data_IF_216372159069
#
_entry.id   IF_216372159069
#
_cell.length_a   1.000
_cell.length_b   1.000
_cell.length_c   1.000
_cell.angle_alpha   90.00
_cell.angle_beta   90.00
_cell.angle_gamma   90.00
#
_symmetry.space_group_name_H-M   'P 1'
#
loop_
_entity.id
_entity.type
_entity.pdbx_description
1 polymer ?
#
# COMPACT_ATOMS: atom_id res chain seq x y z
N UNK A 1 17.75 -2.58 7.39
CA UNK A 1 17.47 -2.49 6.04
C UNK A 1 17.09 -1.30 5.47
N UNK A 2 17.19 -0.80 4.45
CA UNK A 2 16.60 0.58 3.75
C UNK A 2 15.27 0.08 3.20
N UNK A 3 14.47 1.00 3.16
CA UNK A 3 13.30 1.03 2.95
C UNK A 3 13.10 1.52 1.02
N UNK A 4 12.78 1.07 0.19
CA UNK A 4 12.32 1.36 -1.14
C UNK A 4 11.91 2.93 -1.68
N UNK A 5 12.74 3.76 -1.94
CA UNK A 5 12.08 5.40 -2.11
C UNK A 5 11.22 5.80 -3.01
N UNK A 6 10.90 4.49 -3.73
CA UNK A 6 9.66 4.77 -5.16
C UNK A 6 8.50 3.93 -4.06
N UNK A 7 8.33 3.46 -2.99
CA UNK A 7 7.04 2.74 -2.46
C UNK A 7 6.74 3.35 -1.51
N UNK A 8 4.99 3.81 -1.73
CA UNK A 8 3.92 4.32 -0.61
C UNK A 8 3.27 3.38 0.12
N UNK A 9 3.01 3.44 1.32
CA UNK A 9 2.02 2.23 2.25
C UNK A 9 0.97 3.48 2.66
N UNK A 10 0.26 2.05 2.46
CA UNK A 10 -1.45 3.19 2.34
C UNK A 10 -2.51 2.30 3.08
N UNK A 11 -2.82 2.56 4.62
CA UNK A 11 -3.40 1.60 5.43
C UNK A 11 -3.31 1.91 6.68
N UNK A 12 -4.24 1.43 7.97
CA UNK A 12 -3.86 1.69 9.01
C UNK A 12 -3.84 0.55 9.62
N UNK A 13 -2.83 0.85 10.46
CA UNK A 13 -2.36 -0.32 11.65
C UNK A 13 -3.03 -0.51 12.67
N UNK A 14 -3.97 -2.03 12.91
CA UNK A 14 -4.42 -2.11 13.75
C UNK A 14 -3.14 -2.80 14.84
N UNK A 15 -3.61 -3.33 16.42
CA UNK A 15 -2.46 -3.60 17.76
C UNK A 15 -2.46 -4.93 17.30
N UNK A 16 -2.78 -5.87 16.41
CA UNK A 16 -2.27 -7.29 16.83
C UNK A 16 -1.37 -7.67 14.93
N UNK A 17 -1.35 -6.09 14.40
CA UNK A 17 -0.39 -5.95 13.31
C UNK A 17 -1.06 -6.37 12.23
N UNK A 18 -2.52 -6.51 11.84
CA UNK A 18 -3.37 -6.22 10.82
C UNK A 18 -3.81 -4.93 10.51
N UNK A 19 -3.52 -4.84 8.82
CA UNK A 19 -4.01 -3.87 7.92
C UNK A 19 -5.04 -3.42 7.38
N UNK A 20 -5.60 -2.70 8.25
CA UNK A 20 -6.39 -2.05 7.78
C UNK A 20 -6.92 -1.20 6.52
N UNK A 21 -8.35 -0.89 5.69
CA UNK A 21 -8.39 -0.49 4.79
C UNK A 21 -8.52 1.26 4.87
N UNK A 22 -8.29 2.18 4.26
CA UNK A 22 -8.21 3.79 4.59
C UNK A 22 -9.73 4.19 3.37
N UNK A 23 -9.94 5.50 3.75
CA UNK A 23 -10.85 6.36 2.96
C UNK A 23 -9.90 6.60 1.25
N UNK A 24 -10.85 6.70 0.82
CA UNK A 24 -10.48 7.39 -0.70
C UNK A 24 -9.11 7.11 -1.05
N UNK A 25 -8.91 5.52 -0.94
CA UNK A 25 -7.53 4.90 -1.70
C UNK A 25 -7.41 5.36 -3.35
N UNK A 26 -8.23 5.21 -4.04
CA UNK A 26 -8.08 6.13 -5.45
C UNK A 26 -7.49 7.12 -5.53
N UNK A 27 -7.90 8.02 -4.60
CA UNK A 27 -7.47 9.67 -4.66
C UNK A 27 -5.94 9.31 -4.41
N UNK A 28 -5.74 8.93 -3.16
CA UNK A 28 -4.04 8.74 -2.59
C UNK A 28 -3.24 7.94 -3.65
N UNK A 29 -3.83 6.94 -4.51
CA UNK A 29 -2.77 5.98 -5.38
C UNK A 29 -2.59 7.50 -6.69
N UNK A 30 -3.60 7.51 -7.23
CA UNK A 30 -3.43 9.13 -8.22
C UNK A 30 -2.74 9.91 -8.06
N UNK A 31 -2.89 10.50 -6.49
CA UNK A 31 -1.55 10.94 -5.77
C UNK A 31 0.08 10.95 -6.18
N UNK A 32 -0.14 9.33 -5.49
CA UNK A 32 1.22 8.92 -5.36
C UNK A 32 1.68 8.54 -6.82
N UNK A 33 1.11 8.39 -7.70
CA UNK A 33 1.68 8.12 -8.99
C UNK A 33 2.29 9.53 -9.23
N UNK A 34 1.04 10.76 -9.77
CA UNK A 34 1.36 11.79 -9.74
C UNK A 34 2.69 12.26 -9.31
N UNK A 35 3.18 11.76 -7.59
CA UNK A 35 4.68 12.21 -7.18
C UNK A 35 5.76 11.25 -7.55
N UNK A 36 5.43 10.06 -8.57
CA UNK A 36 6.66 9.22 -8.84
C UNK A 36 6.61 8.16 -8.35
N UNK A 37 5.58 7.63 -7.32
CA UNK A 37 5.68 6.40 -7.16
C UNK A 37 5.46 5.34 -7.70
N UNK A 38 6.13 4.25 -7.68
CA UNK A 38 5.95 3.35 -8.93
C UNK A 38 5.31 1.96 -8.27
N UNK A 39 5.15 2.18 -7.09
CA UNK A 39 4.60 1.13 -6.07
C UNK A 39 3.76 1.38 -5.09
N UNK A 40 2.48 0.72 -4.46
CA UNK A 40 1.82 0.97 -3.29
C UNK A 40 1.70 -0.16 -2.29
N UNK A 41 1.63 -0.49 -1.45
CA UNK A 41 1.46 -1.78 -0.49
C UNK A 41 0.24 -1.14 0.08
N UNK A 42 -1.20 -2.01 0.13
CA UNK A 42 -2.77 -1.58 0.37
C UNK A 42 -2.96 -2.57 1.05
N UNK A 43 -4.21 -2.21 2.21
CA UNK A 43 -4.77 -3.42 3.03
C UNK A 43 -4.96 -4.50 1.49
N UNK A 44 -5.76 -5.46 1.81
CA UNK A 44 -6.33 -6.89 1.13
C UNK A 44 -7.27 -6.50 1.55
N UNK A 45 -7.80 -5.92 2.40
CA UNK A 45 -9.93 -5.38 2.26
C UNK A 45 -9.76 -4.15 1.56
N UNK A 46 -9.32 -3.54 1.21
CA UNK A 46 -9.67 -2.51 -0.23
C UNK A 46 -10.66 -2.95 -0.68
N UNK A 47 -11.94 -2.35 -0.64
CA UNK A 47 -13.14 -2.38 -1.48
C UNK A 47 -12.17 -1.55 -3.09
N UNK A 48 -12.52 -2.44 -4.47
CA UNK A 48 -11.89 -1.73 -5.49
C UNK A 48 -11.23 -2.37 -6.53
N UNK A 49 -11.73 -2.92 -7.27
CA UNK A 49 -11.28 -3.57 -8.87
C UNK A 49 -11.32 -2.63 -10.02
N UNK A 50 -10.29 -1.58 -10.01
CA UNK A 50 -9.97 -0.66 -11.31
C UNK A 50 -8.71 -0.46 -11.35
N UNK A 51 -7.92 0.23 -13.10
CA UNK A 51 -7.02 -0.21 -13.00
C UNK A 51 -5.96 0.97 -12.16
N UNK A 52 -5.26 0.54 -11.22
CA UNK A 52 -4.50 1.38 -10.76
C UNK A 52 -2.72 2.16 -11.40
N UNK A 53 -3.34 3.21 -10.85
CA UNK A 53 -2.00 4.10 -12.20
C UNK A 53 -0.44 3.78 -11.61
N UNK A 54 -0.27 2.77 -10.88
CA UNK A 54 0.81 1.96 -10.11
C UNK A 54 1.10 0.75 -9.67
N UNK A 55 1.95 -0.09 -9.52
CA UNK A 55 1.56 -1.42 -9.21
C UNK A 55 1.63 -1.52 -7.54
N UNK A 56 0.10 -2.17 -7.28
CA UNK A 56 -0.42 -2.51 -6.47
C UNK A 56 -0.55 -4.00 -5.72
N UNK A 57 0.45 -4.22 -4.74
CA UNK A 57 0.48 -5.22 -3.43
C UNK A 57 -0.69 -5.10 -2.43
N UNK A 58 -1.22 -6.06 -2.20
CA UNK A 58 -2.14 -6.26 -1.12
C UNK A 58 -1.68 -7.00 -0.06
N UNK A 59 -2.02 -6.52 1.19
CA UNK A 59 -1.31 -7.26 2.49
C UNK A 59 -2.31 -7.12 3.76
N UNK A 60 -1.89 -8.15 3.97
CA UNK A 60 -3.45 -8.87 5.21
C UNK A 60 -2.31 -8.07 6.88
N UNK A 61 -1.03 -8.30 6.93
CA UNK A 61 -0.43 -7.87 8.26
C UNK A 61 0.93 -6.76 7.66
N UNK A 62 1.32 -6.11 8.76
CA UNK A 62 2.10 -5.73 9.43
C UNK A 62 3.60 -6.45 8.58
N UNK A 63 3.67 -7.39 8.72
CA UNK A 63 4.56 -8.44 8.49
C UNK A 63 4.59 -8.63 6.85
N UNK A 64 3.54 -8.93 6.13
CA UNK A 64 3.46 -9.58 5.16
C UNK A 64 3.84 -8.02 4.21
N UNK A 65 3.69 -7.00 4.63
CA UNK A 65 4.61 -5.80 4.34
C UNK A 65 5.68 -5.54 4.06
N UNK A 66 6.48 -5.97 5.48
CA UNK A 66 7.60 -5.45 5.08
C UNK A 66 8.25 -6.78 4.47
N UNK A 67 7.43 -8.10 4.37
CA UNK A 67 8.71 -8.78 3.61
C UNK A 67 8.46 -8.29 1.86
N UNK A 68 6.94 -7.97 1.68
CA UNK A 68 6.88 -7.30 0.26
C UNK A 68 7.99 -6.16 0.00
N UNK A 69 8.62 -5.64 0.84
CA UNK A 69 9.89 -4.33 0.42
C UNK A 69 11.07 -4.71 1.00
N UNK A 70 11.18 -5.76 2.05
CA UNK A 70 12.94 -5.64 2.12
C UNK A 70 13.17 -7.30 1.71
N UNK A 71 14.12 -7.10 0.75
CA UNK A 71 14.47 -8.01 0.89
C UNK A 71 15.98 -8.48 2.08
#
# INVERSE_FOLDING_TARGET
VPLPGDCVFLGEVGLAGEIRPVVRLTRRLQEAARLGFTQAIVSAREGGGGKAPLDVVRVSTLKDALKAVIS
#
